data_IF_267954269144
#
_entry.id   IF_267954269144
#
_cell.length_a   1.000
_cell.length_b   1.000
_cell.length_c   1.000
_cell.angle_alpha   90.00
_cell.angle_beta   90.00
_cell.angle_gamma   90.00
#
_symmetry.space_group_name_H-M   'P 1'
#
loop_
_entity.id
_entity.type
_entity.pdbx_description
1 polymer ?
#
# COMPACT_ATOMS: atom_id res chain seq x y z
N UNK A 1 34.87 -35.78 15.67
CA UNK A 1 34.20 -34.09 16.66
C UNK A 1 34.47 -32.96 15.86
N UNK A 2 35.84 -32.90 15.51
CA UNK A 2 36.70 -31.57 15.03
C UNK A 2 35.83 -31.32 13.57
N UNK A 3 35.65 -32.23 12.92
CA UNK A 3 35.14 -32.10 11.50
C UNK A 3 33.60 -32.04 11.41
N UNK A 4 32.82 -32.10 12.00
CA UNK A 4 31.23 -31.66 12.72
C UNK A 4 31.42 -30.26 13.04
N UNK A 5 32.15 -29.82 13.83
CA UNK A 5 32.16 -28.35 14.28
C UNK A 5 32.86 -27.39 13.28
N UNK A 6 33.80 -27.51 12.71
CA UNK A 6 34.72 -26.87 11.44
C UNK A 6 33.10 -26.76 10.35
N UNK A 7 32.21 -27.68 9.88
CA UNK A 7 31.24 -28.10 9.26
C UNK A 7 29.65 -26.52 10.07
N UNK A 8 29.75 -26.73 11.07
CA UNK A 8 28.78 -25.69 11.79
C UNK A 8 29.04 -24.46 11.70
N UNK A 9 30.62 -24.28 11.53
CA UNK A 9 31.02 -22.89 11.63
C UNK A 9 30.68 -21.94 10.64
N UNK A 10 31.10 -23.08 9.37
CA UNK A 10 31.43 -22.45 7.87
C UNK A 10 29.75 -22.44 7.78
N UNK A 11 28.95 -22.95 7.79
CA UNK A 11 27.69 -22.97 7.55
C UNK A 11 26.77 -21.52 8.60
N UNK A 12 27.14 -21.11 9.79
CA UNK A 12 26.73 -20.31 10.94
C UNK A 12 27.64 -18.87 9.86
N UNK A 13 28.80 -19.04 9.32
CA UNK A 13 29.35 -17.60 8.85
C UNK A 13 28.69 -17.34 6.92
N UNK A 14 28.68 -18.79 6.54
CA UNK A 14 28.03 -18.75 5.51
C UNK A 14 26.33 -18.14 5.18
N UNK A 15 25.74 -18.23 6.48
CA UNK A 15 24.17 -17.77 6.45
C UNK A 15 24.47 -16.26 7.02
N UNK A 16 24.94 -15.97 7.72
CA UNK A 16 25.96 -14.93 8.31
C UNK A 16 26.12 -13.75 7.43
N UNK A 17 27.22 -14.48 6.38
CA UNK A 17 27.16 -13.71 5.17
C UNK A 17 25.87 -13.20 4.26
N UNK A 18 25.09 -14.30 3.91
CA UNK A 18 23.77 -13.72 3.15
C UNK A 18 23.09 -13.49 3.57
N UNK A 19 22.66 -12.92 4.59
CA UNK A 19 22.03 -12.15 5.49
C UNK A 19 22.43 -10.61 5.36
N UNK A 20 23.60 -10.69 5.95
CA UNK A 20 24.52 -9.31 5.35
C UNK A 20 24.23 -8.21 3.41
N UNK A 21 23.88 -9.10 2.94
CA UNK A 21 24.05 -9.18 1.81
C UNK A 21 22.77 -9.05 1.40
N UNK A 22 21.84 -9.28 2.25
CA UNK A 22 20.15 -8.84 1.98
C UNK A 22 20.05 -7.25 3.32
N UNK A 23 20.59 -7.49 4.05
CA UNK A 23 20.47 -5.81 5.08
C UNK A 23 21.63 -4.92 4.15
N UNK A 24 22.19 -5.06 3.60
CA UNK A 24 22.74 -3.88 2.35
C UNK A 24 21.70 -3.11 1.47
N UNK A 25 21.28 -5.02 0.83
CA UNK A 25 20.13 -4.86 -0.07
C UNK A 25 18.75 -3.70 0.01
N UNK A 26 18.09 -3.81 1.27
CA UNK A 26 17.56 -3.47 1.69
C UNK A 26 17.67 -1.95 2.46
N UNK A 27 19.17 -1.70 3.05
CA UNK A 27 19.27 -0.53 3.54
C UNK A 27 19.53 0.27 1.97
N UNK A 28 20.41 -0.29 1.04
CA UNK A 28 20.90 0.60 -0.50
C UNK A 28 19.17 0.99 -0.64
N UNK A 29 17.95 0.18 -0.65
CA UNK A 29 16.44 0.80 -1.30
C UNK A 29 16.16 1.63 -0.18
N UNK A 30 16.40 1.46 0.58
CA UNK A 30 15.84 2.56 1.79
C UNK A 30 16.61 3.99 1.62
N UNK A 31 17.72 4.49 1.19
CA UNK A 31 18.40 5.26 1.03
C UNK A 31 18.08 5.95 -0.32
N UNK A 32 18.31 5.04 -1.39
CA UNK A 32 17.25 5.49 -2.84
C UNK A 32 16.13 5.67 -2.62
N UNK A 33 14.81 5.33 -1.80
CA UNK A 33 13.84 5.84 -1.92
C UNK A 33 13.54 7.31 -0.99
N UNK A 34 14.81 7.57 -0.12
CA UNK A 34 14.87 8.29 0.38
C UNK A 34 15.15 9.47 -0.03
N UNK A 35 16.37 9.35 -1.14
CA UNK A 35 16.76 9.95 -1.96
C UNK A 35 15.58 10.44 -2.46
N UNK A 36 14.62 9.63 -3.43
CA UNK A 36 13.92 9.60 -4.73
C UNK A 36 12.43 10.90 -3.81
N UNK A 37 12.38 10.61 -2.54
CA UNK A 37 11.28 11.06 -1.93
C UNK A 37 12.39 13.20 -1.38
N UNK A 38 13.08 13.14 -1.56
CA UNK A 38 13.54 14.28 -0.95
C UNK A 38 13.88 15.04 -2.74
N UNK A 39 14.10 14.90 -3.54
CA UNK A 39 14.08 15.04 -4.63
C UNK A 39 13.44 14.42 -5.72
N UNK A 40 12.59 15.62 -6.80
CA UNK A 40 12.13 15.20 -8.26
C UNK A 40 11.23 15.79 -8.18
N UNK A 41 10.35 15.53 -9.73
CA UNK A 41 9.29 16.07 -10.01
C UNK A 41 7.84 16.28 -8.96
N UNK A 42 7.16 17.62 -9.00
CA UNK A 42 5.98 17.42 -8.12
C UNK A 42 4.85 17.31 -9.44
N UNK A 43 3.92 16.30 -9.32
CA UNK A 43 2.90 16.45 -10.30
C UNK A 43 1.95 17.14 -10.11
N UNK A 44 1.42 18.18 -11.11
CA UNK A 44 0.83 18.96 -11.96
C UNK A 44 0.09 19.50 -10.93
N UNK A 45 -1.13 18.68 -10.36
CA UNK A 45 -2.23 18.35 -9.06
C UNK A 45 -1.48 18.51 -7.74
N UNK A 46 -0.80 18.60 -7.86
CA UNK A 46 0.41 18.73 -6.27
C UNK A 46 0.02 20.48 -6.25
N UNK A 47 0.71 21.05 -7.13
CA UNK A 47 0.60 22.45 -6.87
C UNK A 47 -0.85 22.98 -7.30
N UNK A 48 -1.73 22.53 -7.92
CA UNK A 48 -2.98 23.26 -7.68
C UNK A 48 -3.95 23.04 -6.49
N UNK A 49 -3.92 21.32 -5.89
CA UNK A 49 -4.55 21.04 -4.93
C UNK A 49 -4.01 20.34 -3.69
N UNK A 50 -3.32 19.27 -4.47
CA UNK A 50 -2.92 17.86 -3.37
C UNK A 50 -2.40 18.93 -2.08
N UNK A 51 -1.30 19.41 -2.44
CA UNK A 51 -0.16 20.23 -1.24
C UNK A 51 -1.25 21.30 -0.52
N UNK A 52 -2.06 22.13 -1.03
CA UNK A 52 -3.13 23.05 -0.06
C UNK A 52 -3.72 21.93 0.48
N UNK A 53 -4.36 21.17 0.33
CA UNK A 53 -5.44 20.08 0.84
C UNK A 53 -4.78 19.45 1.80
N UNK A 54 -3.50 19.26 1.91
CA UNK A 54 -2.74 18.44 3.04
C UNK A 54 -2.66 19.55 3.72
N UNK A 55 -2.26 20.58 3.43
CA UNK A 55 -2.19 22.29 4.46
C UNK A 55 -2.98 22.29 4.98
N UNK A 56 -4.21 22.11 4.83
CA UNK A 56 -5.52 22.59 5.40
C UNK A 56 -6.00 21.44 6.69
N UNK A 57 -5.54 20.08 6.19
CA UNK A 57 -5.74 19.21 7.16
C UNK A 57 -4.68 19.11 8.39
N UNK A 58 -3.73 19.62 7.64
CA UNK A 58 -2.13 20.03 8.85
C UNK A 58 -2.89 21.08 10.09
N UNK A 59 -3.44 22.39 9.44
CA UNK A 59 -3.63 23.55 10.35
C UNK A 59 -5.43 23.28 10.99
N UNK A 60 -6.00 23.13 10.19
CA UNK A 60 -7.31 22.81 10.47
C UNK A 60 -8.20 21.84 10.59
N UNK A 61 -7.42 20.06 10.19
CA UNK A 61 -8.16 18.89 10.24
C UNK A 61 -9.49 19.35 9.29
N UNK A 62 -10.29 19.36 9.73
CA UNK A 62 -11.77 19.06 8.47
C UNK A 62 -12.62 20.06 8.80
N UNK A 63 -12.69 21.15 7.82
CA UNK A 63 -12.97 22.36 7.47
C UNK A 63 -14.43 21.89 6.46
N UNK A 64 -15.60 22.23 7.91
CA UNK A 64 -17.02 22.23 6.51
C UNK A 64 -16.90 23.15 5.29
N UNK A 65 -17.21 22.41 4.47
CA UNK A 65 -18.35 22.85 3.16
C UNK A 65 -16.94 23.64 2.43
N UNK A 66 -15.43 23.11 2.32
CA UNK A 66 -14.36 23.89 1.97
C UNK A 66 -14.26 23.06 0.38
N UNK A 67 -15.40 22.40 -0.15
CA UNK A 67 -15.87 22.27 -1.50
C UNK A 67 -16.29 23.19 -1.95
N UNK A 68 -16.91 24.74 -1.45
CA UNK A 68 -17.79 25.71 -1.86
C UNK A 68 -16.59 26.96 -1.88
N UNK A 69 -15.54 26.44 -1.05
CA UNK A 69 -14.27 27.36 -1.61
C UNK A 69 -13.72 27.44 -2.98
N UNK A 70 -13.33 26.24 -3.54
CA UNK A 70 -12.78 25.62 -4.97
C UNK A 70 -13.15 23.68 -4.78
N UNK A 71 -14.00 23.48 -6.15
CA UNK A 71 -14.49 21.69 -6.49
C UNK A 71 -13.18 21.22 -6.33
N UNK A 72 -12.13 21.15 -6.53
CA UNK A 72 -11.10 20.39 -6.31
C UNK A 72 -10.46 19.95 -5.04
N UNK A 73 -10.85 20.87 -3.95
CA UNK A 73 -11.04 20.56 -2.13
C UNK A 73 -12.13 19.95 -1.88
N UNK A 74 -13.06 19.51 -2.60
CA UNK A 74 -14.24 18.63 -2.55
C UNK A 74 -13.70 16.83 -2.98
N UNK A 75 -12.40 17.03 -3.25
CA UNK A 75 -12.10 15.44 -3.84
C UNK A 75 -11.06 15.40 -2.27
N UNK A 76 -11.51 14.57 -1.73
CA UNK A 76 -10.74 13.77 -0.62
C UNK A 76 -10.27 12.46 -1.19
N UNK A 77 -9.36 12.29 -0.17
CA UNK A 77 -7.75 11.28 0.16
C UNK A 77 -7.68 10.48 1.19
N UNK A 78 -7.40 9.70 1.27
CA UNK A 78 -7.28 8.68 2.77
C UNK A 78 -6.07 9.31 2.72
N UNK A 79 -4.97 9.27 1.74
CA UNK A 79 -3.69 9.24 1.05
C UNK A 79 -3.17 11.10 1.80
N UNK A 80 -4.11 12.03 1.87
CA UNK A 80 -4.26 13.42 2.29
C UNK A 80 -3.55 13.21 3.72
N UNK A 81 -4.91 12.86 4.39
CA UNK A 81 -5.15 12.77 6.10
C UNK A 81 -3.00 12.37 6.38
N UNK A 82 -3.03 10.74 5.87
CA UNK A 82 -1.86 10.22 6.06
C UNK A 82 -0.60 11.14 5.90
N UNK A 83 -0.71 11.76 4.17
CA UNK A 83 0.35 12.56 4.29
C UNK A 83 0.69 13.95 5.01
N UNK A 84 -0.75 14.53 5.83
CA UNK A 84 -1.00 15.40 6.58
C UNK A 84 -0.18 15.28 8.14
N UNK A 85 -0.30 13.96 8.71
CA UNK A 85 -0.14 12.95 9.66
C UNK A 85 1.37 12.72 9.52
N UNK A 86 2.29 12.54 8.49
CA UNK A 86 3.48 12.20 8.74
C UNK A 86 4.04 13.78 7.74
N UNK A 87 3.97 15.12 8.07
CA UNK A 87 4.71 15.91 7.21
C UNK A 87 5.94 16.47 7.93
N UNK A 88 5.66 16.34 9.02
CA UNK A 88 6.76 16.02 10.00
C UNK A 88 7.19 17.73 10.27
N UNK A 89 5.84 18.69 9.50
CA UNK A 89 6.03 19.66 9.60
C UNK A 89 6.30 20.59 11.10
N UNK A 90 6.00 20.32 12.04
CA UNK A 90 6.23 20.54 13.52
C UNK A 90 7.41 20.13 13.88
N UNK A 91 8.02 19.43 13.42
CA UNK A 91 9.52 19.37 14.07
C UNK A 91 10.87 20.25 12.54
N UNK A 92 10.38 20.01 11.79
CA UNK A 92 11.50 20.47 10.63
C UNK A 92 10.79 21.90 9.95
N UNK A 93 9.87 22.94 10.21
CA UNK A 93 9.03 24.04 9.95
C UNK A 93 9.04 24.21 8.31
N UNK A 94 8.96 22.83 7.46
CA UNK A 94 8.33 22.52 6.08
C UNK A 94 7.85 21.45 6.43
N UNK A 95 6.77 21.23 5.68
CA UNK A 95 5.90 19.93 5.00
C UNK A 95 7.04 18.77 3.75
N UNK A 96 7.24 17.55 4.69
CA UNK A 96 7.82 16.53 3.68
C UNK A 96 6.58 15.97 3.58
N UNK A 97 6.43 15.38 1.96
CA UNK A 97 5.79 14.28 1.33
C UNK A 97 6.42 12.93 1.20
N UNK A 98 6.39 11.90 2.28
CA UNK A 98 7.83 11.10 1.77
C UNK A 98 6.70 9.34 2.12
N UNK A 99 5.55 9.51 2.52
CA UNK A 99 4.52 8.69 2.82
C UNK A 99 4.44 7.81 1.28
N UNK A 100 4.23 8.31 -0.07
CA UNK A 100 4.67 7.74 -1.29
C UNK A 100 5.72 7.15 -1.42
N UNK A 101 6.91 7.67 -1.35
CA UNK A 101 8.22 7.15 -1.35
C UNK A 101 8.39 5.78 0.21
N UNK A 102 7.89 5.69 1.08
CA UNK A 102 7.55 4.81 2.10
C UNK A 102 6.81 3.74 1.14
N UNK A 103 5.85 4.08 0.73
CA UNK A 103 4.83 2.81 0.08
C UNK A 103 6.15 2.66 -1.22
N UNK A 104 6.48 2.78 -1.72
CA UNK A 104 7.29 2.49 -2.79
C UNK A 104 8.79 1.56 -2.21
N UNK A 105 8.67 1.87 -1.36
CA UNK A 105 10.09 1.30 -0.80
C UNK A 105 9.43 -0.36 -0.56
N UNK A 106 8.58 -0.04 0.29
CA UNK A 106 7.94 -1.46 1.09
C UNK A 106 7.47 -2.26 -0.65
N UNK A 107 7.27 -1.39 -1.53
CA UNK A 107 6.57 -2.43 -2.69
C UNK A 107 8.17 -2.80 -3.65
N UNK A 108 9.15 -2.39 -3.30
CA UNK A 108 10.24 -2.22 -3.70
C UNK A 108 11.16 -3.64 -3.08
N UNK A 109 10.90 -3.50 -1.79
CA UNK A 109 11.41 -4.69 -0.69
C UNK A 109 10.59 -5.79 -1.27
N UNK A 110 9.69 -5.76 -1.22
CA UNK A 110 8.67 -7.13 -1.09
C UNK A 110 9.00 -7.83 -3.11
N UNK A 111 9.14 -6.70 -4.20
CA UNK A 111 9.66 -7.40 -5.39
C UNK A 111 10.90 -7.70 -5.43
N UNK A 112 12.08 -7.39 -4.89
CA UNK A 112 13.49 -7.69 -4.52
C UNK A 112 12.81 -9.36 -3.60
N UNK A 113 12.66 -9.38 -2.56
CA UNK A 113 12.00 -10.26 -2.27
C UNK A 113 11.78 -11.36 -2.95
N UNK A 114 10.12 -11.26 -3.91
CA UNK A 114 10.03 -12.32 -5.43
C UNK A 114 10.96 -12.66 -5.86
N UNK A 115 11.99 -11.94 -6.44
CA UNK A 115 13.18 -11.97 -7.59
C UNK A 115 14.41 -13.15 -6.74
N UNK A 116 14.47 -13.14 -5.34
CA UNK A 116 15.02 -13.56 -4.50
C UNK A 116 14.74 -15.20 -4.32
N UNK A 117 13.50 -14.69 -4.12
CA UNK A 117 12.91 -16.13 -4.20
C UNK A 117 12.98 -16.91 -5.50
N UNK A 118 12.53 -16.28 -6.59
CA UNK A 118 12.88 -17.04 -7.57
C UNK A 118 13.92 -17.40 -8.19
N UNK A 119 15.03 -16.58 -7.73
CA UNK A 119 16.40 -17.38 -7.87
C UNK A 119 16.89 -18.42 -7.25
N UNK A 120 15.97 -18.92 -5.87
CA UNK A 120 16.85 -19.87 -4.98
C UNK A 120 15.77 -20.97 -5.52
N UNK A 121 14.66 -20.58 -6.03
CA UNK A 121 13.34 -21.74 -6.43
C UNK A 121 13.23 -22.85 -7.56
N UNK A 122 13.92 -21.74 -8.90
CA UNK A 122 14.32 -22.12 -10.32
C UNK A 122 13.15 -22.84 -11.10
N UNK A 123 11.99 -22.11 -10.56
CA UNK A 123 10.54 -22.53 -11.03
C UNK A 123 10.18 -21.26 -11.38
N UNK A 124 9.79 -21.13 -12.40
CA UNK A 124 8.48 -19.32 -13.08
C UNK A 124 7.22 -19.39 -12.08
N UNK A 125 6.96 -18.59 -11.85
CA UNK A 125 5.72 -18.23 -11.08
C UNK A 125 5.07 -16.62 -11.66
N UNK A 126 3.58 -16.91 -11.67
CA UNK A 126 3.08 -15.04 -12.24
C UNK A 126 3.47 -14.03 -11.40
N UNK A 127 3.43 -14.32 -9.94
CA UNK A 127 3.95 -13.29 -9.05
C UNK A 127 5.55 -12.63 -9.60
N UNK A 128 6.57 -13.85 -10.37
CA UNK A 128 7.38 -13.30 -10.73
C UNK A 128 7.64 -12.07 -11.58
N UNK A 129 6.84 -12.21 -12.95
CA UNK A 129 6.39 -11.90 -14.11
C UNK A 129 5.84 -10.12 -12.93
N UNK A 130 5.05 -10.25 -11.89
CA UNK A 130 4.30 -9.04 -11.39
C UNK A 130 5.56 -8.28 -10.42
N UNK A 131 6.32 -9.00 -9.88
CA UNK A 131 8.03 -8.39 -9.18
C UNK A 131 8.63 -8.09 -10.30
N UNK A 132 8.92 -8.52 -11.40
CA UNK A 132 9.60 -7.48 -13.08
C UNK A 132 8.82 -6.37 -13.07
N UNK A 133 7.30 -6.48 -13.29
CA UNK A 133 6.34 -5.40 -13.71
C UNK A 133 6.69 -4.64 -12.81
N UNK A 134 6.80 -4.66 -11.56
CA UNK A 134 6.72 -3.67 -10.19
C UNK A 134 8.12 -3.00 -10.09
N UNK A 135 9.25 -3.41 -10.72
CA UNK A 135 10.46 -2.73 -10.44
C UNK A 135 9.94 -1.88 -11.43
N UNK A 136 9.32 -2.13 -12.85
CA UNK A 136 9.35 -1.15 -14.20
C UNK A 136 8.56 0.18 -13.60
N UNK A 137 7.48 -0.34 -12.79
CA UNK A 137 6.18 0.85 -12.30
C UNK A 137 7.24 1.61 -11.51
N UNK A 138 7.98 1.35 -10.53
CA UNK A 138 8.59 1.60 -9.64
C UNK A 138 10.06 2.80 -10.34
N UNK A 139 10.36 1.91 -10.88
CA UNK A 139 11.37 3.20 -12.23
C UNK A 139 10.79 4.28 -12.80
N UNK A 140 9.60 4.16 -13.45
CA UNK A 140 8.70 4.85 -14.50
C UNK A 140 8.24 5.79 -13.17
N UNK A 141 8.02 6.17 -12.45
CA UNK A 141 7.30 6.77 -11.28
C UNK A 141 8.60 7.65 -10.23
N UNK A 142 9.80 6.66 -10.07
CA UNK A 142 10.52 7.10 -9.43
C UNK A 142 10.58 8.67 -9.20
N UNK A 143 10.70 9.65 -10.20
CA UNK A 143 11.21 10.88 -10.02
C UNK A 143 9.62 11.51 -9.51
N UNK A 144 8.78 11.08 -9.40
CA UNK A 144 7.10 11.38 -8.90
C UNK A 144 6.84 11.29 -7.61
N UNK A 145 7.93 10.25 -6.52
CA UNK A 145 7.64 9.69 -5.78
C UNK A 145 7.81 11.04 -4.10
N UNK A 146 7.93 12.49 -5.00
CA UNK A 146 8.45 13.13 -3.97
C UNK A 146 6.76 13.66 -4.03
N UNK A 147 5.76 13.46 -4.98
CA UNK A 147 4.80 14.04 -4.80
C UNK A 147 3.41 13.27 -3.78
N UNK A 148 2.85 14.18 -3.38
CA UNK A 148 1.51 13.63 -2.68
C UNK A 148 0.32 13.31 -3.11
N UNK A 149 0.68 12.97 -4.79
CA UNK A 149 -0.21 12.71 -5.34
C UNK A 149 -0.76 11.20 -5.19
N UNK A 150 -2.61 11.18 -4.85
CA UNK A 150 -3.39 9.70 -4.56
C UNK A 150 -2.93 8.75 -5.55
N UNK A 151 -2.85 9.37 -7.25
CA UNK A 151 -2.73 8.31 -8.22
C UNK A 151 -1.64 7.54 -7.56
N UNK A 152 -0.52 7.96 -7.40
CA UNK A 152 0.62 6.67 -7.16
C UNK A 152 0.75 5.87 -5.93
N UNK A 153 0.15 6.46 -4.85
CA UNK A 153 -0.11 6.14 -4.03
C UNK A 153 -1.01 4.78 -4.03
N UNK A 154 -2.44 5.14 -4.17
CA UNK A 154 -3.37 3.83 -4.96
C UNK A 154 -2.72 2.81 -5.62
N UNK A 155 -1.95 3.14 -6.65
CA UNK A 155 -1.32 2.15 -6.95
C UNK A 155 -0.60 1.07 -6.91
N UNK A 156 0.32 1.72 -5.89
CA UNK A 156 1.56 1.37 -5.01
C UNK A 156 0.72 0.25 -4.25
N UNK A 157 -0.58 0.59 -3.41
CA UNK A 157 -1.38 0.18 -2.40
C UNK A 157 -1.68 -1.20 -3.11
N UNK A 158 -2.39 -0.90 -4.72
CA UNK A 158 -3.27 -2.02 -4.99
C UNK A 158 -2.14 -2.84 -5.69
N UNK A 159 -0.86 -2.90 -6.19
CA UNK A 159 0.03 -3.69 -6.80
C UNK A 159 0.84 -4.42 -5.40
N UNK A 160 0.78 -4.06 -4.39
CA UNK A 160 0.94 -4.41 -3.29
C UNK A 160 -0.28 -5.87 -2.70
N UNK A 161 -1.41 -5.36 -3.24
CA UNK A 161 -2.48 -6.80 -2.91
C UNK A 161 -2.66 -7.37 -3.91
N UNK A 162 -2.53 -6.77 -5.15
CA UNK A 162 -2.37 -7.79 -5.94
C UNK A 162 -1.15 -8.64 -6.63
N UNK A 163 -0.20 -8.40 -6.13
CA UNK A 163 1.16 -9.43 -5.56
C UNK A 163 0.94 -10.50 -4.45
N UNK A 164 0.63 -9.98 -3.36
CA UNK A 164 0.15 -10.61 -2.38
C UNK A 164 -1.14 -11.77 -2.80
N UNK A 165 -2.06 -10.87 -3.43
CA UNK A 165 -3.27 -11.60 -4.06
C UNK A 165 -2.43 -13.33 -4.73
N UNK A 166 -1.99 -12.76 -5.95
CA UNK A 166 -1.43 -13.97 -6.51
C UNK A 166 -0.21 -14.74 -5.92
N UNK A 167 0.61 -14.74 -5.09
CA UNK A 167 1.30 -15.51 -4.12
C UNK A 167 0.52 -16.06 -3.41
N UNK A 168 -0.43 -15.76 -2.98
CA UNK A 168 -1.59 -16.70 -2.36
C UNK A 168 -2.03 -17.99 -2.77
N UNK A 169 -2.63 -17.15 -4.03
CA UNK A 169 -3.26 -18.44 -5.05
C UNK A 169 -2.31 -19.18 -5.27
N UNK A 170 -1.25 -18.52 -5.78
CA UNK A 170 0.04 -19.44 -6.12
C UNK A 170 0.49 -21.07 -5.23
N UNK A 171 0.25 -20.47 -3.69
CA UNK A 171 0.72 -21.32 -3.00
C UNK A 171 -0.40 -22.17 -2.78
N UNK A 172 -1.74 -21.86 -2.85
CA UNK A 172 -2.68 -22.93 -2.81
C UNK A 172 -2.79 -23.83 -3.64
N UNK A 173 -2.38 -23.34 -4.77
CA UNK A 173 -2.54 -24.06 -5.97
C UNK A 173 -0.93 -25.17 -5.87
N UNK A 174 -0.40 -25.19 -4.94
CA UNK A 174 1.04 -25.87 -5.09
C UNK A 174 0.53 -26.78 -3.63
N UNK A 175 0.08 -26.44 -2.29
CA UNK A 175 -0.91 -26.95 -1.74
C UNK A 175 -1.94 -27.57 -1.58
N UNK A 176 -2.02 -28.77 -1.81
CA UNK A 176 -3.54 -29.06 -2.20
C UNK A 176 -4.48 -29.39 -1.52
N UNK A 177 -3.93 -29.80 -0.02
CA UNK A 177 -3.95 -30.26 1.71
C UNK A 177 -4.63 -29.24 2.21
N UNK A 178 -6.08 -29.19 2.43
CA UNK A 178 -6.45 -28.60 3.78
C UNK A 178 -7.54 -27.17 3.47
N UNK A 179 -8.07 -26.36 4.71
CA UNK A 179 -8.94 -25.54 4.33
C UNK A 179 -8.14 -24.65 3.93
N UNK A 180 -8.86 -23.84 3.19
CA UNK A 180 -8.38 -22.42 2.49
C UNK A 180 -8.00 -21.87 2.87
N UNK A 181 -7.00 -20.67 3.16
CA UNK A 181 -6.63 -19.84 3.90
C UNK A 181 -7.54 -18.68 3.80
N UNK A 182 -8.52 -18.49 4.39
CA UNK A 182 -9.46 -17.78 4.25
C UNK A 182 -8.74 -16.32 4.45
N UNK A 183 -8.44 -16.71 6.20
CA UNK A 183 -8.13 -15.44 6.84
C UNK A 183 -7.04 -14.00 6.18
N UNK A 184 -6.22 -14.70 5.08
CA UNK A 184 -5.21 -13.83 4.47
C UNK A 184 -5.53 -13.33 3.43
N UNK A 185 -6.57 -13.54 2.74
CA UNK A 185 -7.72 -13.30 1.97
C UNK A 185 -8.53 -11.97 2.32
N UNK A 186 -9.13 -12.58 3.41
CA UNK A 186 -9.89 -11.58 4.29
C UNK A 186 -9.17 -10.07 4.75
N UNK A 187 -8.24 -10.25 5.12
CA UNK A 187 -7.09 -9.22 5.50
C UNK A 187 -6.82 -8.25 4.26
N UNK A 188 -6.43 -8.92 3.14
CA UNK A 188 -6.44 -7.94 1.75
C UNK A 188 -7.28 -7.38 1.19
N UNK A 189 -8.71 -8.14 1.32
CA UNK A 189 -9.74 -6.95 0.96
C UNK A 189 -10.50 -5.95 2.21
N UNK A 190 -8.96 -5.70 3.44
CA UNK A 190 -9.48 -4.52 3.97
C UNK A 190 -8.40 -2.89 3.40
N UNK A 191 -7.33 -3.95 2.84
CA UNK A 191 -6.09 -2.97 2.07
C UNK A 191 -7.26 -2.87 0.89
N UNK A 192 -8.23 -2.97 0.21
CA UNK A 192 -8.79 -3.16 -0.73
C UNK A 192 -9.87 -2.17 -0.71
N UNK A 193 -10.15 -2.12 0.62
CA UNK A 193 -11.26 -1.35 1.04
C UNK A 193 -10.52 0.42 1.08
N UNK A 194 -9.47 0.16 2.06
CA UNK A 194 -8.49 1.28 2.14
C UNK A 194 -8.20 1.83 0.98
N UNK A 195 -7.78 1.50 -0.40
CA UNK A 195 -7.38 1.95 -1.57
C UNK A 195 -8.43 2.30 -2.12
N UNK A 196 -10.00 2.20 -1.75
CA UNK A 196 -11.11 2.70 -2.55
C UNK A 196 -11.17 4.27 -1.45
N UNK A 197 -10.95 3.70 -0.12
CA UNK A 197 -10.83 5.78 0.52
C UNK A 197 -9.36 6.46 -0.15
N UNK A 198 -8.31 5.84 -0.38
CA UNK A 198 -7.31 6.79 -1.31
C UNK A 198 -8.06 7.25 -2.76
N UNK A 199 -7.99 6.53 -3.38
CA UNK A 199 -8.96 6.93 -4.83
C UNK A 199 -10.31 6.32 -5.48
N UNK A 200 -11.35 6.90 -5.33
CA UNK A 200 -12.34 6.28 -5.91
C UNK A 200 -12.53 5.32 -7.08
N UNK A 201 -11.70 5.78 -7.58
CA UNK A 201 -11.63 4.89 -8.75
C UNK A 201 -11.26 3.30 -9.06
N UNK A 202 -10.00 3.43 -8.06
CA UNK A 202 -9.83 1.88 -7.44
C UNK A 202 -11.01 1.42 -6.54
N UNK A 203 -12.18 1.14 -6.69
CA UNK A 203 -13.74 0.90 -6.10
C UNK A 203 -13.77 -0.75 -6.61
N UNK A 204 -13.77 -0.78 -7.93
CA UNK A 204 -13.66 -1.61 -8.86
C UNK A 204 -13.21 -2.98 -8.11
N UNK A 205 -11.78 -2.74 -7.74
CA UNK A 205 -11.23 -3.89 -7.47
C UNK A 205 -11.66 -4.57 -5.64
N UNK A 206 -12.75 -4.08 -5.29
CA UNK A 206 -13.48 -4.50 -4.13
C UNK A 206 -14.14 -5.78 -4.48
N UNK A 207 -14.65 -5.90 -6.20
CA UNK A 207 -14.84 -7.19 -6.32
C UNK A 207 -14.29 -8.60 -6.11
N UNK A 208 -13.40 -8.24 -5.56
CA UNK A 208 -12.32 -9.46 -5.16
C UNK A 208 -12.48 -9.80 -3.85
N UNK A 209 -13.60 -8.69 -2.94
CA UNK A 209 -13.66 -8.72 -1.47
C UNK A 209 -15.11 -10.39 -1.76
N UNK A 210 -15.80 -10.70 -2.93
CA UNK A 210 -16.05 -11.93 -3.20
C UNK A 210 -15.66 -12.76 -3.13
N UNK A 211 -13.91 -13.28 -3.00
CA UNK A 211 -13.85 -14.29 -2.78
C UNK A 211 -13.99 -14.59 -1.40
N UNK A 212 -13.35 -14.12 -0.47
CA UNK A 212 -12.91 -14.62 1.01
C UNK A 212 -14.43 -14.88 1.59
N UNK A 213 -15.45 -13.36 0.97
CA UNK A 213 -16.98 -13.56 1.68
C UNK A 213 -17.42 -14.73 1.16
N UNK A 214 -17.29 -15.36 0.07
CA UNK A 214 -18.18 -16.73 -0.34
C UNK A 214 -17.75 -17.59 0.37
N UNK A 215 -16.29 -17.83 0.48
CA UNK A 215 -15.36 -18.73 1.42
C UNK A 215 -15.73 -18.96 3.02
N UNK A 216 -16.14 -17.56 3.55
CA UNK A 216 -16.49 -17.90 4.92
C UNK A 216 -18.21 -17.89 5.26
N UNK A 217 -18.90 -17.54 3.83
CA UNK A 217 -20.24 -18.15 3.88
C UNK A 217 -20.24 -19.40 3.95
N UNK A 218 -19.56 -19.99 3.32
CA UNK A 218 -19.55 -21.37 3.28
C UNK A 218 -18.83 -22.44 4.05
N UNK A 219 -18.35 -21.90 5.04
CA UNK A 219 -17.67 -21.95 5.93
C UNK A 219 -18.63 -21.65 7.33
N UNK A 220 -19.96 -21.25 7.42
CA UNK A 220 -21.12 -20.30 8.62
C UNK A 220 -20.26 -19.37 9.60
N UNK A 221 -18.95 -19.36 9.09
CA UNK A 221 -17.65 -17.70 10.07
C UNK A 221 -18.37 -16.63 9.89
N UNK A 222 -20.18 -16.42 10.69
CA UNK A 222 -20.78 -15.38 10.61
C UNK A 222 -20.39 -14.05 11.85
N UNK A 223 -19.12 -14.38 12.44
CA UNK A 223 -18.67 -13.80 13.43
C UNK A 223 -17.07 -13.15 12.87
N UNK A 224 -16.87 -14.02 12.37
CA UNK A 224 -15.44 -13.08 11.22
C UNK A 224 -15.98 -12.23 10.29
N UNK A 225 -17.19 -12.66 9.41
CA UNK A 225 -17.99 -11.64 8.32
C UNK A 225 -18.31 -10.86 9.18
N UNK A 226 -19.10 -11.07 10.21
CA UNK A 226 -19.37 -9.17 11.14
C UNK A 226 -17.92 -8.78 11.39
N UNK A 227 -17.23 -9.26 12.19
CA UNK A 227 -16.01 -8.42 12.44
C UNK A 227 -15.20 -8.07 11.02
N UNK A 228 -14.75 -8.61 10.21
CA UNK A 228 -14.37 -7.66 8.74
C UNK A 228 -15.23 -6.84 8.44
N UNK A 229 -16.49 -6.95 8.11
CA UNK A 229 -17.53 -5.94 8.14
C UNK A 229 -17.21 -4.94 8.85
N UNK A 230 -16.83 -4.64 10.33
CA UNK A 230 -17.01 -3.68 11.11
C UNK A 230 -15.11 -3.21 11.03
N UNK A 231 -14.58 -4.06 10.62
CA UNK A 231 -12.98 -3.77 10.15
C UNK A 231 -13.14 -2.53 9.11
N UNK A 232 -13.51 -2.89 7.91
CA UNK A 232 -14.12 -2.37 6.69
C UNK A 232 -14.84 -0.90 6.66
N UNK A 233 -15.54 -1.00 7.51
CA UNK A 233 -16.67 -0.28 7.59
C UNK A 233 -15.44 1.35 8.56
N UNK A 234 -15.09 0.74 9.61
CA UNK A 234 -14.19 1.50 10.24
C UNK A 234 -12.86 2.45 9.38
N UNK A 235 -12.77 1.11 8.64
CA UNK A 235 -11.72 2.31 7.78
C UNK A 235 -12.06 2.85 6.65
N UNK A 236 -13.22 3.28 6.22
CA UNK A 236 -13.97 3.36 5.65
C UNK A 236 -14.80 5.01 5.97
N UNK A 237 -15.37 5.08 7.30
CA UNK A 237 -15.86 6.03 8.12
C UNK A 237 -15.79 7.08 8.17
N UNK A 238 -14.13 7.82 8.29
CA UNK A 238 -13.30 8.74 8.57
C UNK A 238 -13.50 9.04 7.01
N UNK A 239 -13.58 8.56 5.88
CA UNK A 239 -13.64 9.14 4.86
C UNK A 239 -14.57 9.72 4.24
N UNK A 240 -15.61 8.75 4.53
CA UNK A 240 -17.12 9.06 4.15
C UNK A 240 -17.47 10.50 4.75
N UNK A 241 -17.24 10.11 6.42
CA UNK A 241 -17.64 10.98 6.78
C UNK A 241 -16.83 12.82 6.99
N UNK A 242 -15.93 12.85 6.34
CA UNK A 242 -14.72 14.03 6.29
C UNK A 242 -15.72 14.34 4.32
N UNK A 243 -15.75 13.45 3.60
CA UNK A 243 -16.58 13.94 2.51
C UNK A 243 -17.75 14.45 2.55
N UNK A 244 -18.70 14.01 3.65
CA UNK A 244 -19.86 14.88 3.99
C UNK A 244 -19.90 16.26 4.51
N UNK A 245 -18.65 16.83 5.33
CA UNK A 245 -18.41 17.59 6.03
C UNK A 245 -17.98 18.47 5.11
N UNK A 246 -16.94 18.31 4.52
CA UNK A 246 -16.40 19.14 3.23
C UNK A 246 -17.03 19.19 2.04
N UNK A 247 -18.16 18.60 1.31
CA UNK A 247 -18.59 18.64 0.06
C UNK A 247 -20.06 18.51 0.30
N UNK A 248 -20.52 18.05 1.22
CA UNK A 248 -21.89 17.78 1.60
C UNK A 248 -22.63 16.37 0.91
N UNK A 249 -21.15 15.89 0.29
CA UNK A 249 -21.75 14.55 -0.47
C UNK A 249 -21.18 13.40 0.30
N UNK A 250 -21.55 11.77 0.44
CA UNK A 250 -21.04 10.77 0.43
C UNK A 250 -19.80 10.66 -0.37
N UNK A 251 -20.18 10.50 -1.54
CA UNK A 251 -18.84 10.14 -2.81
C UNK A 251 -19.07 11.43 -3.73
N UNK A 252 -18.23 12.04 -3.47
CA UNK A 252 -17.84 13.45 -4.46
C UNK A 252 -16.85 13.14 -5.53
N UNK A 253 -17.14 13.57 -6.56
CA UNK A 253 -18.47 14.81 -7.43
C UNK A 253 -19.25 13.75 -7.42
N UNK A 254 -19.77 12.68 -7.11
CA UNK A 254 -21.36 12.03 -7.04
C UNK A 254 -22.08 12.60 -6.66
N UNK A 255 -22.97 13.76 -6.99
CA UNK A 255 -24.06 14.62 -6.39
C UNK A 255 -24.83 13.99 -5.93
N UNK A 256 -25.65 12.45 -6.34
CA UNK A 256 -26.80 11.74 -5.95
C UNK A 256 -26.72 10.87 -5.47
N UNK A 257 -25.66 10.57 -4.36
CA UNK A 257 -25.32 9.53 -3.57
C UNK A 257 -25.02 10.56 -2.10
#
# INVERSE_FOLDING_TARGET
>A
TERSDEGLENSKSLWRKKNKAVWLLYAGLTLLFAYGSSRGYMHYDTGLYHAQAIRWIEEYGVVPGLANLHSRFGYNSASFALSAFFSETWLIGRPMHCVAGFFALLCACKCAAGLMAFWKRKKVRISDFLSIGGIFYLIAVFREMVSPASDYFAMLVLFWVIMTWVELWEQERDCPIGEKQTVPYALLSLYLVYAATVKLSTAVILLLVLYPAVLLLRQKKWLQIAGYIALGLLIAFPYLARNVLISGWLFYPFTFL
#
